data_IF_686141600331
#
_entry.id   IF_686141600331
#
_cell.length_a   1.000
_cell.length_b   1.000
_cell.length_c   1.000
_cell.angle_alpha   90.00
_cell.angle_beta   90.00
_cell.angle_gamma   90.00
#
_symmetry.space_group_name_H-M   'P 1'
#
loop_
_entity.id
_entity.type
_entity.pdbx_description
1 polymer ?
#
# COMPACT_ATOMS: atom_id res chain seq x y z
N UNK A 1 -2.02 19.76 -23.60
CA UNK A 1 -2.92 20.60 -23.18
C UNK A 1 -3.98 19.76 -22.09
N UNK A 2 -3.39 20.79 -20.69
CA UNK A 2 -4.28 20.12 -19.37
C UNK A 2 -5.51 20.18 -19.74
N UNK A 3 -6.32 18.87 -19.09
CA UNK A 3 -7.87 18.89 -19.11
C UNK A 3 -8.17 19.58 -18.26
N UNK A 4 -8.99 20.29 -18.40
CA UNK A 4 -9.80 21.55 -17.20
C UNK A 4 -11.06 19.87 -17.12
N UNK A 5 -10.69 19.56 -15.59
CA UNK A 5 -11.60 18.59 -14.94
C UNK A 5 -13.21 19.45 -14.55
N UNK A 6 -13.93 19.26 -15.23
CA UNK A 6 -15.39 19.82 -15.34
C UNK A 6 -15.31 19.16 -13.87
N UNK A 7 -15.13 19.00 -12.54
CA UNK A 7 -16.03 18.52 -11.63
C UNK A 7 -17.19 19.44 -11.47
N UNK A 8 -18.15 17.92 -11.84
CA UNK A 8 -19.99 18.47 -11.31
C UNK A 8 -20.05 18.98 -10.13
N UNK A 9 -21.13 19.75 -9.75
CA UNK A 9 -21.18 20.36 -8.78
C UNK A 9 -21.83 19.04 -7.63
N UNK A 10 -21.93 17.91 -7.89
CA UNK A 10 -22.40 16.54 -7.26
C UNK A 10 -21.36 15.48 -6.61
N UNK A 11 -20.10 15.50 -7.15
CA UNK A 11 -18.77 14.24 -6.42
C UNK A 11 -19.26 14.77 -4.47
N UNK A 12 -19.38 13.70 -4.13
CA UNK A 12 -20.16 13.68 -2.58
C UNK A 12 -18.29 13.57 -2.20
N UNK A 13 -17.22 13.44 -2.88
CA UNK A 13 -15.65 13.33 -2.56
C UNK A 13 -15.14 14.44 -2.30
N UNK A 14 -15.81 15.66 -2.61
CA UNK A 14 -14.86 16.98 -3.28
C UNK A 14 -14.77 17.72 -1.92
N UNK A 15 -15.42 17.47 -1.20
CA UNK A 15 -16.01 18.17 0.23
C UNK A 15 -14.16 17.50 1.23
N UNK A 16 -14.25 16.45 0.97
CA UNK A 16 -13.23 15.39 1.68
C UNK A 16 -11.65 15.39 0.83
N UNK A 17 -11.77 16.03 0.08
CA UNK A 17 -10.52 15.89 -0.87
C UNK A 17 -9.67 17.19 -0.57
N UNK A 18 -8.23 17.50 -0.20
CA UNK A 18 -7.35 18.53 -0.42
C UNK A 18 -7.13 18.93 -1.50
N UNK A 19 -6.74 20.47 -1.04
CA UNK A 19 -6.26 21.21 -2.34
C UNK A 19 -5.58 20.69 -3.28
N UNK A 20 -6.02 21.15 -4.31
CA UNK A 20 -4.74 20.29 -5.59
C UNK A 20 -3.93 22.04 -5.89
N UNK A 21 -3.92 22.99 -5.30
CA UNK A 21 -2.91 24.04 -5.38
C UNK A 21 -1.49 23.73 -5.14
N UNK A 22 -0.98 22.26 -4.30
CA UNK A 22 -0.07 22.01 -3.76
C UNK A 22 -0.23 20.69 -4.46
N UNK A 23 1.31 20.31 -5.19
CA UNK A 23 1.30 18.54 -5.26
C UNK A 23 2.35 18.27 -4.79
N UNK A 24 2.14 16.64 -4.11
CA UNK A 24 4.01 16.01 -4.03
C UNK A 24 4.70 15.47 -5.07
N UNK A 25 5.81 15.81 -5.27
CA UNK A 25 6.43 14.77 -5.89
C UNK A 25 7.29 14.08 -5.01
N UNK A 26 7.82 14.05 -3.83
CA UNK A 26 9.12 13.19 -3.30
C UNK A 26 8.70 13.36 -1.83
N UNK A 27 8.70 12.44 -0.98
CA UNK A 27 8.82 12.46 0.31
C UNK A 27 10.04 12.00 1.07
N UNK A 28 11.07 12.74 1.79
CA UNK A 28 11.82 11.91 2.44
C UNK A 28 11.69 11.92 3.95
N UNK A 29 11.34 10.62 4.13
CA UNK A 29 10.68 10.13 5.41
C UNK A 29 11.71 9.66 6.26
N UNK A 30 11.94 10.26 7.65
CA UNK A 30 12.66 9.68 8.72
C UNK A 30 12.11 9.43 9.64
N UNK A 31 12.08 8.60 10.24
CA UNK A 31 11.53 7.61 11.98
C UNK A 31 12.50 7.17 12.53
N UNK A 32 12.12 7.02 13.83
CA UNK A 32 12.91 6.79 15.21
C UNK A 32 11.88 5.94 16.04
N UNK A 33 11.36 4.86 15.59
CA UNK A 33 10.32 4.31 16.74
C UNK A 33 11.27 3.58 18.35
N UNK A 34 10.67 3.61 19.17
CA UNK A 34 11.03 3.19 20.42
C UNK A 34 9.68 2.26 20.48
N UNK A 35 9.78 0.92 20.16
CA UNK A 35 9.18 -0.27 20.20
C UNK A 35 8.84 -0.34 21.98
N UNK A 36 10.14 0.02 23.02
CA UNK A 36 9.44 -0.51 24.54
C UNK A 36 8.96 0.74 25.25
N UNK A 37 8.83 2.61 24.74
CA UNK A 37 8.25 3.03 24.72
C UNK A 37 6.79 3.23 23.96
N UNK A 38 6.67 2.32 23.45
CA UNK A 38 5.48 2.59 22.43
C UNK A 38 5.35 3.44 21.40
N UNK A 39 6.15 4.70 21.46
CA UNK A 39 6.41 6.12 20.65
C UNK A 39 7.18 6.04 19.43
N UNK A 40 7.14 7.25 18.34
CA UNK A 40 7.89 7.60 17.39
C UNK A 40 8.22 8.63 17.31
N UNK A 41 9.65 9.21 17.10
CA UNK A 41 9.72 10.99 16.42
C UNK A 41 9.85 10.39 14.83
N UNK A 42 9.71 11.82 13.95
CA UNK A 42 9.98 11.66 12.24
C UNK A 42 10.33 12.66 12.16
N UNK A 43 10.84 13.02 11.01
CA UNK A 43 10.79 14.22 10.51
C UNK A 43 10.44 13.91 8.90
N UNK A 44 9.43 14.50 8.13
CA UNK A 44 9.01 14.49 6.63
C UNK A 44 9.40 15.56 6.33
N UNK A 45 9.90 15.87 4.68
CA UNK A 45 10.37 16.40 3.91
C UNK A 45 9.54 16.37 2.72
N UNK A 46 8.88 17.07 2.02
CA UNK A 46 7.94 16.87 0.98
C UNK A 46 8.27 18.09 -0.29
N UNK A 47 9.24 17.61 -0.86
CA UNK A 47 9.46 17.84 -2.35
C UNK A 47 7.92 18.66 -3.28
N UNK A 48 7.39 19.78 -2.98
CA UNK A 48 6.51 20.09 -3.74
C UNK A 48 6.43 21.43 -4.59
N UNK A 49 5.10 21.37 -5.78
CA UNK A 49 4.73 21.90 -6.57
C UNK A 49 3.61 22.65 -6.41
N UNK A 50 3.94 24.58 -5.72
CA UNK A 50 2.36 25.38 -5.42
C UNK A 50 2.36 25.54 -7.27
N UNK A 51 0.90 25.23 -7.73
CA UNK A 51 0.77 25.71 -8.59
C UNK A 51 -0.54 27.09 -8.98
N UNK A 52 -0.39 27.50 -7.59
CA UNK A 52 -1.80 28.61 -7.04
C UNK A 52 -0.63 29.35 -5.95
N UNK A 53 -1.08 30.56 -6.05
CA UNK A 53 -0.59 31.54 -4.24
C UNK A 53 -1.34 31.10 -3.82
N UNK A 54 -0.94 30.28 -2.30
CA UNK A 54 -1.75 30.35 -1.18
C UNK A 54 -1.28 30.56 0.10
N UNK A 55 -2.29 30.62 0.88
CA UNK A 55 -1.82 31.58 2.46
C UNK A 55 -1.47 30.38 3.70
N UNK A 56 -1.52 29.27 2.92
CA UNK A 56 -2.05 28.02 4.01
C UNK A 56 -1.78 26.51 3.02
N UNK A 57 -0.69 26.05 3.25
CA UNK A 57 -0.47 24.15 2.63
C UNK A 57 -1.41 23.31 3.81
N UNK A 58 -2.32 22.79 3.00
CA UNK A 58 -3.22 21.93 3.96
C UNK A 58 -2.47 20.47 3.73
N UNK A 59 -2.02 19.88 4.76
CA UNK A 59 -1.93 18.10 4.99
C UNK A 59 -2.82 17.29 5.84
N UNK A 60 -2.83 15.80 5.44
CA UNK A 60 -3.86 14.76 6.55
C UNK A 60 -2.48 14.42 7.53
N UNK A 61 -3.32 14.59 8.78
CA UNK A 61 -2.21 14.47 9.84
C UNK A 61 -3.50 13.80 10.93
N UNK A 62 -3.35 12.42 11.87
CA UNK A 62 -4.40 12.17 12.97
C UNK A 62 -3.06 11.80 13.85
N UNK A 63 -3.82 11.67 15.18
CA UNK A 63 -2.78 11.39 16.37
C UNK A 63 -1.36 11.88 16.25
N UNK A 64 -1.20 12.54 15.54
CA UNK A 64 0.21 13.27 15.41
C UNK A 64 0.27 14.42 16.28
N UNK A 65 1.82 14.97 17.40
CA UNK A 65 1.86 15.88 17.58
C UNK A 65 2.83 16.41 16.86
N UNK A 66 2.53 17.62 16.09
CA UNK A 66 3.53 18.27 15.17
C UNK A 66 3.99 19.26 16.14
N UNK A 67 5.57 19.69 16.23
CA UNK A 67 6.27 20.21 16.69
C UNK A 67 6.68 21.32 16.00
N UNK A 68 6.81 21.18 15.21
CA UNK A 68 7.58 22.25 13.94
C UNK A 68 7.57 22.07 12.41
N UNK A 69 7.26 23.38 11.93
CA UNK A 69 7.12 23.04 10.55
C UNK A 69 7.87 24.40 10.26
N UNK A 70 8.29 24.37 8.48
CA UNK A 70 8.68 25.38 7.79
C UNK A 70 8.84 25.12 6.18
N UNK A 71 8.84 25.85 5.33
CA UNK A 71 9.08 25.92 3.82
C UNK A 71 10.70 26.29 3.17
N UNK A 72 11.33 25.41 2.93
CA UNK A 72 12.32 25.74 2.06
C UNK A 72 12.09 26.59 0.95
N UNK A 73 12.67 27.70 0.25
CA UNK A 73 12.22 28.35 -0.72
C UNK A 73 13.50 28.61 -1.66
N UNK A 74 13.47 27.88 -2.84
CA UNK A 74 14.73 28.29 -3.78
C UNK A 74 15.28 29.64 -3.78
N UNK A 75 16.66 29.76 -3.42
CA UNK A 75 17.18 31.03 -3.56
C UNK A 75 16.61 32.46 -2.31
N UNK A 76 15.50 31.86 -1.82
CA UNK A 76 15.14 32.62 -0.42
C UNK A 76 15.29 32.29 1.12
N UNK A 77 15.22 32.96 2.22
CA UNK A 77 14.83 32.34 3.50
C UNK A 77 13.67 31.24 3.93
N UNK A 78 14.37 29.97 4.24
CA UNK A 78 12.92 29.75 4.93
C UNK A 78 12.05 30.51 5.48
N UNK A 79 10.87 29.95 5.17
CA UNK A 79 9.53 30.40 5.87
C UNK A 79 8.87 29.73 7.09
N UNK A 80 8.75 30.01 8.41
CA UNK A 80 8.42 29.49 9.22
C UNK A 80 6.85 28.99 9.48
N UNK A 81 6.35 27.99 9.04
CA UNK A 81 5.07 27.40 9.06
C UNK A 81 4.54 27.26 10.43
N UNK A 82 3.40 27.50 10.60
CA UNK A 82 2.78 27.43 12.20
C UNK A 82 1.16 26.40 11.93
N UNK A 83 2.12 25.48 12.53
CA UNK A 83 0.77 24.33 12.55
C UNK A 83 -0.71 24.38 13.11
N UNK A 84 -1.82 24.21 12.58
CA UNK A 84 -2.67 24.10 13.37
C UNK A 84 -3.47 22.89 13.20
N UNK A 85 -3.70 22.12 13.97
CA UNK A 85 -4.36 20.48 13.98
C UNK A 85 -5.87 21.24 13.85
N UNK A 86 -6.10 20.09 12.99
CA UNK A 86 -8.00 20.15 13.01
C UNK A 86 -8.16 18.33 13.01
N UNK A 87 -8.67 17.54 14.32
CA UNK A 87 -8.62 16.29 15.24
C UNK A 87 -10.33 16.01 14.35
N UNK A 88 -10.68 16.85 14.07
CA UNK A 88 -12.19 16.29 13.56
C UNK A 88 -11.81 15.81 11.98
N UNK A 89 -11.15 16.66 11.19
CA UNK A 89 -11.00 16.88 9.84
C UNK A 89 -9.65 16.10 9.08
N UNK A 90 -8.99 15.68 10.49
CA UNK A 90 -7.65 14.63 10.64
C UNK A 90 -6.46 15.33 9.68
N UNK A 91 -6.80 16.69 9.40
CA UNK A 91 -5.66 17.30 8.71
C UNK A 91 -5.12 18.38 10.06
N UNK A 92 -3.55 18.94 9.23
CA UNK A 92 -2.66 19.87 9.97
C UNK A 92 -3.04 20.94 8.70
N UNK A 93 -3.16 22.20 9.11
CA UNK A 93 -3.02 23.64 8.53
C UNK A 93 -1.86 24.08 8.56
N UNK A 94 -0.90 24.09 8.20
CA UNK A 94 0.78 25.26 7.84
C UNK A 94 0.19 26.42 7.05
N UNK A 95 0.05 27.20 8.48
CA UNK A 95 -0.23 28.60 8.12
C UNK A 95 1.49 29.20 7.72
N UNK A 96 1.16 30.37 6.79
CA UNK A 96 2.65 30.65 6.43
C UNK A 96 3.07 32.38 7.02
N UNK A 97 1.61 32.69 7.10
CA UNK A 97 1.93 34.08 7.44
C UNK A 97 2.15 34.98 6.07
N UNK A 98 2.21 34.19 5.45
CA UNK A 98 2.52 35.42 3.55
C UNK A 98 2.06 34.77 2.66
N UNK A 99 1.50 35.20 1.55
CA UNK A 99 1.67 34.37 0.35
C UNK A 99 2.17 33.46 -0.35
N UNK A 100 2.48 31.90 -0.31
CA UNK A 100 3.66 31.47 -1.16
C UNK A 100 3.49 31.27 -2.42
N UNK A 101 4.28 31.54 -2.81
CA UNK A 101 4.07 32.16 -4.33
C UNK A 101 3.93 30.48 -5.34
N UNK A 102 3.59 30.41 -6.20
CA UNK A 102 3.55 29.48 -7.17
C UNK A 102 5.59 29.18 -7.87
N UNK A 103 5.45 27.87 -7.97
CA UNK A 103 7.06 26.79 -7.85
C UNK A 103 7.14 25.86 -7.23
N UNK A 104 8.65 25.46 -6.96
CA UNK A 104 9.11 24.49 -6.39
C UNK A 104 9.14 24.84 -4.73
N UNK A 105 8.89 23.84 -4.13
CA UNK A 105 9.44 24.33 -2.33
C UNK A 105 9.88 22.49 -1.41
N UNK A 106 10.33 22.72 -0.38
CA UNK A 106 10.02 21.77 0.26
C UNK A 106 9.20 21.91 1.78
N UNK A 107 8.20 21.37 2.27
CA UNK A 107 7.83 21.48 3.10
C UNK A 107 8.06 20.07 3.93
N UNK A 108 8.94 20.89 5.08
CA UNK A 108 9.82 19.99 6.41
C UNK A 108 8.29 19.92 7.35
N UNK A 109 8.20 18.80 8.23
CA UNK A 109 6.95 18.83 9.43
C UNK A 109 8.50 17.89 9.88
N UNK A 110 7.83 18.38 11.88
CA UNK A 110 8.76 17.68 12.58
C UNK A 110 7.47 17.13 13.52
N UNK A 111 7.25 15.73 14.08
CA UNK A 111 6.45 15.43 14.07
C UNK A 111 6.74 14.04 15.46
N UNK A 112 6.04 13.68 16.78
CA UNK A 112 5.58 12.43 17.55
C UNK A 112 4.45 12.08 17.08
N UNK A 113 4.56 10.64 17.39
CA UNK A 113 3.39 9.98 17.86
C UNK A 113 3.55 8.47 18.26
N UNK A 114 2.41 8.04 18.74
CA UNK A 114 2.64 6.75 19.28
C UNK A 114 2.02 5.03 18.53
N UNK A 115 2.99 4.62 18.98
CA UNK A 115 2.95 2.69 18.31
C UNK A 115 1.60 2.27 18.93
N UNK A 116 0.35 2.41 18.27
CA UNK A 116 -0.68 1.70 18.94
C UNK A 116 -1.34 0.53 18.65
N UNK A 117 -1.65 -0.06 19.34
CA UNK A 117 -1.94 -1.00 19.10
C UNK A 117 -3.71 -2.05 18.14
N UNK A 118 -3.93 -1.35 17.56
CA UNK A 118 -5.44 -1.05 16.58
C UNK A 118 -4.97 -2.01 15.21
N UNK A 119 -4.02 -2.60 15.34
CA UNK A 119 -3.58 -2.73 13.73
C UNK A 119 -4.13 -2.12 12.70
N UNK A 120 -4.03 -0.58 12.95
CA UNK A 120 -3.33 0.00 11.85
C UNK A 120 -3.09 1.93 11.81
N UNK A 121 -2.76 2.70 10.89
CA UNK A 121 -1.49 2.88 10.99
C UNK A 121 -0.20 2.38 10.94
N UNK A 122 1.11 3.03 11.79
CA UNK A 122 1.98 2.01 12.31
C UNK A 122 2.15 1.93 13.67
N UNK A 123 1.60 1.01 13.66
CA UNK A 123 1.22 0.14 15.20
C UNK A 123 2.20 -1.27 15.74
N UNK A 124 2.59 -1.51 16.81
CA UNK A 124 3.03 -2.76 17.32
C UNK A 124 2.04 -4.23 17.40
N UNK A 125 3.11 -4.98 16.64
CA UNK A 125 2.37 -6.39 16.42
C UNK A 125 3.63 -6.92 17.51
N UNK A 126 2.53 -7.32 19.05
CA UNK A 126 3.02 -8.33 19.52
C UNK A 126 3.33 -10.05 19.47
N UNK A 127 4.25 -10.48 19.69
CA UNK A 127 4.43 -12.40 19.70
C UNK A 127 5.18 -12.79 21.09
N UNK A 128 5.17 -13.83 21.44
CA UNK A 128 5.94 -15.07 22.27
C UNK A 128 6.83 -15.48 21.88
N UNK A 129 8.05 -15.63 21.76
CA UNK A 129 8.51 -16.65 21.43
C UNK A 129 9.01 -17.73 21.67
N UNK A 130 8.92 -18.87 21.70
CA UNK A 130 9.23 -20.18 21.95
C UNK A 130 10.19 -20.21 23.58
N UNK A 131 10.93 -19.76 23.49
CA UNK A 131 11.78 -19.31 25.30
C UNK A 131 10.47 -18.58 26.10
N UNK A 132 9.63 -18.33 25.73
CA UNK A 132 8.30 -17.52 26.72
C UNK A 132 8.56 -16.10 26.57
N UNK A 133 9.72 -15.13 25.74
CA UNK A 133 10.28 -14.20 25.98
C UNK A 133 9.26 -13.75 24.87
N UNK A 134 8.73 -12.37 25.57
CA UNK A 134 7.65 -11.23 24.74
C UNK A 134 8.40 -10.35 24.14
N UNK A 135 8.47 -10.13 22.69
CA UNK A 135 8.66 -9.45 21.69
C UNK A 135 7.62 -8.64 21.04
N UNK A 136 8.11 -7.14 20.34
CA UNK A 136 7.45 -6.21 19.85
C UNK A 136 8.00 -6.17 18.62
N UNK A 137 7.15 -5.85 17.39
CA UNK A 137 7.60 -5.31 15.90
C UNK A 137 6.82 -4.11 15.78
N UNK A 138 7.19 -2.80 15.67
CA UNK A 138 7.18 -1.94 15.15
C UNK A 138 6.64 -2.05 13.63
N UNK A 139 5.31 -2.00 13.04
CA UNK A 139 5.00 -2.34 11.55
C UNK A 139 3.65 -1.27 11.23
N UNK A 140 3.24 -1.17 9.88
CA UNK A 140 2.62 -0.30 9.37
C UNK A 140 1.36 -0.67 8.53
N UNK A 141 0.28 -0.40 8.54
CA UNK A 141 -1.24 -0.93 7.81
C UNK A 141 -1.68 0.48 7.56
N UNK A 142 -1.40 0.91 5.88
CA UNK A 142 -2.61 2.39 5.84
C UNK A 142 -2.90 2.12 5.04
N UNK A 143 -3.92 1.10 4.28
CA UNK A 143 -5.17 1.35 3.32
C UNK A 143 -6.24 1.37 4.89
N UNK A 144 -7.43 1.81 4.03
CA UNK A 144 -7.30 2.72 3.13
C UNK A 144 -6.70 4.14 2.93
N UNK A 145 -6.84 5.13 4.44
CA UNK A 145 -6.40 6.60 5.07
C UNK A 145 -5.49 6.68 6.30
N UNK A 146 -5.16 5.19 6.64
CA UNK A 146 -4.27 5.44 7.69
C UNK A 146 -2.69 5.93 7.94
N UNK A 147 -2.38 6.53 6.84
CA UNK A 147 -0.74 6.83 6.55
C UNK A 147 -0.24 8.16 7.42
N UNK A 148 -1.46 8.89 7.03
CA UNK A 148 -1.73 10.53 8.01
C UNK A 148 -1.79 9.66 9.91
N UNK A 149 -1.44 9.02 9.93
CA UNK A 149 -1.44 8.31 11.57
C UNK A 149 0.15 7.87 11.74
N UNK A 150 1.11 8.30 10.87
CA UNK A 150 2.36 7.91 10.84
C UNK A 150 2.97 8.69 10.71
N UNK A 151 2.46 9.71 9.52
CA UNK A 151 3.41 10.85 9.22
C UNK A 151 2.47 11.61 8.54
N UNK A 152 2.62 13.37 8.25
CA UNK A 152 1.89 14.49 7.94
C UNK A 152 2.32 14.36 6.25
N UNK A 153 1.03 14.27 5.45
CA UNK A 153 0.96 13.86 4.06
C UNK A 153 -0.01 14.60 3.19
N UNK A 154 -0.13 14.04 2.08
CA UNK A 154 -1.37 14.44 1.26
C UNK A 154 -1.99 13.05 0.82
N UNK A 155 -3.25 12.16 1.81
CA UNK A 155 -3.13 10.86 1.99
C UNK A 155 -4.32 10.88 1.25
N UNK A 156 -4.00 10.72 -0.09
CA UNK A 156 -4.97 10.42 -1.40
C UNK A 156 -4.22 9.74 -2.32
N UNK A 157 -5.57 8.67 -2.67
CA UNK A 157 -4.87 7.79 -3.82
C UNK A 157 -4.16 8.44 -5.13
N UNK A 158 -4.51 9.21 -5.41
CA UNK A 158 -4.18 10.32 -6.87
C UNK A 158 -3.07 11.89 -6.37
N UNK A 159 -2.18 11.19 -5.07
CA UNK A 159 -1.45 12.13 -4.68
C UNK A 159 0.06 11.20 -4.94
N UNK A 160 0.18 10.55 -5.69
CA UNK A 160 1.11 9.88 -6.51
C UNK A 160 2.42 10.63 -6.10
N UNK A 161 3.36 10.01 -5.72
CA UNK A 161 5.31 11.19 -5.33
C UNK A 161 6.35 9.46 -4.89
N UNK A 162 7.29 9.64 -5.34
CA UNK A 162 8.43 9.12 -5.00
C UNK A 162 8.88 9.36 -3.18
N UNK A 163 9.06 8.23 -2.70
CA UNK A 163 9.45 7.68 -1.03
C UNK A 163 10.75 7.46 -1.11
N UNK A 164 11.37 8.31 0.02
CA UNK A 164 12.60 7.48 0.53
C UNK A 164 12.39 7.68 1.95
N UNK A 165 12.59 6.19 2.30
CA UNK A 165 12.33 6.09 3.82
C UNK A 165 13.80 5.79 4.71
N UNK A 166 13.87 6.33 5.73
CA UNK A 166 14.76 6.32 6.48
C UNK A 166 14.79 6.01 7.95
N UNK A 167 14.90 5.31 8.37
CA UNK A 167 14.59 4.49 10.19
C UNK A 167 16.00 4.38 10.67
N UNK A 168 15.73 5.10 12.24
CA UNK A 168 16.48 4.92 13.15
C UNK A 168 16.56 3.50 13.92
N UNK A 169 17.36 2.72 13.70
CA UNK A 169 16.82 1.37 14.51
C UNK A 169 17.25 0.96 15.82
N UNK A 170 16.57 0.47 16.41
CA UNK A 170 16.86 0.44 18.09
C UNK A 170 18.44 -0.90 17.73
N UNK A 171 19.18 -1.18 18.97
CA UNK A 171 20.23 -2.32 18.76
C UNK A 171 19.47 -3.69 18.68
N UNK A 172 19.78 -4.37 18.00
CA UNK A 172 19.76 -5.67 17.95
C UNK A 172 18.32 -6.29 17.10
N UNK A 173 17.65 -4.93 16.53
CA UNK A 173 16.58 -5.20 15.29
C UNK A 173 16.82 -5.38 14.00
N UNK A 174 16.18 -5.73 13.15
CA UNK A 174 15.97 -5.64 11.63
C UNK A 174 15.17 -4.48 11.10
N UNK A 175 15.23 -4.51 9.76
CA UNK A 175 14.20 -3.45 9.48
C UNK A 175 13.58 -3.12 7.97
N UNK A 176 12.89 -3.07 7.53
CA UNK A 176 12.48 -3.77 6.12
C UNK A 176 11.60 -2.01 5.30
N UNK A 177 11.45 -1.62 4.47
CA UNK A 177 10.55 -1.04 3.91
C UNK A 177 10.52 -1.35 2.46
N UNK A 178 10.26 -0.29 1.78
CA UNK A 178 9.26 -0.73 -0.09
C UNK A 178 10.48 -0.71 -0.87
N UNK A 179 11.80 -0.18 -1.05
CA UNK A 179 13.20 -0.17 -1.36
C UNK A 179 14.12 -1.45 -1.33
N UNK A 180 14.98 -1.55 -1.62
CA UNK A 180 15.65 -2.20 -0.74
C UNK A 180 17.08 -1.53 0.41
N UNK A 181 17.85 -2.01 0.93
CA UNK A 181 18.69 -1.07 2.07
C UNK A 181 19.45 -0.89 1.07
N UNK A 182 19.90 0.34 1.00
CA UNK A 182 21.27 1.38 0.20
C UNK A 182 21.95 2.02 1.13
N UNK A 183 22.28 2.22 2.21
CA UNK A 183 22.82 2.57 3.27
C UNK A 183 22.54 2.17 4.53
N UNK A 184 23.38 1.93 5.57
CA UNK A 184 23.15 1.84 6.59
C UNK A 184 24.63 2.51 7.59
N UNK A 185 24.40 3.14 8.52
CA UNK A 185 25.19 4.11 9.64
C UNK A 185 25.13 3.95 10.86
N UNK A 186 26.39 3.35 11.71
CA UNK A 186 26.17 3.58 13.67
C UNK A 186 25.25 5.24 14.17
N UNK A 187 24.57 4.68 15.06
CA UNK A 187 23.92 5.82 16.05
C UNK A 187 24.26 5.95 17.18
N UNK A 188 25.06 6.60 18.28
CA UNK A 188 25.72 6.71 19.12
C UNK A 188 24.55 6.33 20.29
N UNK A 189 23.34 5.77 19.81
CA UNK A 189 22.65 5.24 20.44
C UNK A 189 22.84 3.47 20.95
N UNK A 190 23.67 3.08 19.99
CA UNK A 190 24.57 1.55 19.86
C UNK A 190 23.42 0.87 18.66
N UNK A 191 22.34 2.00 18.31
CA UNK A 191 21.92 1.06 16.91
C UNK A 191 22.08 1.83 16.00
N UNK A 192 21.64 1.59 14.89
CA UNK A 192 21.87 2.12 13.33
C UNK A 192 21.03 2.75 12.52
N UNK A 193 21.09 3.78 11.59
CA UNK A 193 20.40 4.42 10.26
C UNK A 193 20.09 3.53 9.24
N UNK A 194 19.13 2.96 9.11
CA UNK A 194 18.78 2.48 7.44
C UNK A 194 18.88 3.53 6.59
N UNK A 195 18.62 3.73 5.50
CA UNK A 195 18.34 4.39 4.38
C UNK A 195 17.85 2.93 3.50
N UNK A 196 16.66 3.24 2.94
CA UNK A 196 16.33 2.49 1.82
C UNK A 196 15.90 3.41 0.58
N UNK A 197 16.64 2.17 -0.64
CA UNK A 197 16.02 2.55 -1.89
C UNK A 197 14.86 3.96 -2.55
N UNK A 198 15.40 4.74 -3.28
CA UNK A 198 13.63 5.45 -3.73
C UNK A 198 12.27 4.75 -4.35
N UNK A 199 11.30 4.58 -4.22
CA UNK A 199 10.12 4.05 -4.55
C UNK A 199 9.99 4.63 -6.03
N UNK A 200 9.21 3.56 -6.72
CA UNK A 200 8.00 4.44 -7.81
C UNK A 200 7.54 5.35 -7.62
N UNK A 201 7.09 6.30 -8.36
CA UNK A 201 5.80 7.40 -8.05
C UNK A 201 4.77 6.61 -7.23
N UNK A 202 4.08 6.62 -6.28
CA UNK A 202 3.27 6.00 -5.95
C UNK A 202 2.23 6.11 -4.42
N UNK A 203 1.24 5.86 -4.54
CA UNK A 203 0.67 6.69 -3.02
C UNK A 203 0.84 6.18 -1.93
N UNK A 204 0.39 7.09 -0.98
CA UNK A 204 0.58 6.97 0.40
C UNK A 204 0.53 5.87 1.29
N UNK A 205 -0.78 5.27 0.32
CA UNK A 205 -1.37 4.61 1.14
C UNK A 205 -0.42 2.59 1.59
N UNK A 206 0.47 2.82 -0.04
CA UNK A 206 1.38 1.80 -0.26
C UNK A 206 2.89 1.74 0.59
N UNK A 207 2.85 2.76 1.43
CA UNK A 207 4.14 2.99 2.18
C UNK A 207 4.49 2.22 3.03
N UNK A 208 5.23 1.55 3.20
CA UNK A 208 5.41 0.33 4.49
C UNK A 208 6.82 0.79 4.99
N UNK A 209 7.21 0.48 6.64
CA UNK A 209 8.04 0.27 7.30
C UNK A 209 7.91 -0.34 8.44
N UNK A 210 8.62 -1.34 8.73
CA UNK A 210 8.48 -2.47 9.64
C UNK A 210 10.22 -2.14 10.30
N UNK A 211 10.02 -2.66 12.14
CA UNK A 211 11.03 -2.62 13.09
C UNK A 211 10.85 -3.21 13.91
N UNK A 212 11.58 -4.83 13.59
CA UNK A 212 11.74 -5.63 15.14
C UNK A 212 12.47 -6.77 15.01
N UNK A 213 12.42 -7.31 16.00
CA UNK A 213 13.31 -8.96 15.74
C UNK A 213 13.01 -9.82 14.67
N UNK A 214 13.23 -9.57 13.31
CA UNK A 214 12.73 -10.39 12.36
C UNK A 214 13.83 -10.88 11.28
N UNK A 215 14.17 -12.30 10.98
CA UNK A 215 14.97 -12.36 9.62
C UNK A 215 14.04 -12.55 8.63
N UNK A 216 15.13 -12.55 7.21
CA UNK A 216 14.70 -12.71 5.84
C UNK A 216 15.48 -14.04 5.52
N UNK A 217 15.25 -14.51 4.63
CA UNK A 217 15.24 -15.98 3.88
C UNK A 217 16.27 -15.58 2.99
N UNK A 218 17.53 -16.59 2.36
CA UNK A 218 17.86 -16.07 1.47
C UNK A 218 17.08 -16.17 0.03
N UNK A 219 17.73 -14.55 -0.57
CA UNK A 219 16.94 -14.42 -2.03
C UNK A 219 16.62 -15.50 -2.50
N UNK A 220 15.27 -15.66 -3.44
CA UNK A 220 15.28 -16.34 -4.72
C UNK A 220 15.15 -15.39 -5.28
N UNK A 221 15.93 -15.50 -7.03
CA UNK A 221 16.10 -14.73 -7.98
C UNK A 221 14.56 -15.25 -8.82
N UNK A 222 14.38 -14.24 -9.02
CA UNK A 222 13.00 -13.98 -10.31
C UNK A 222 13.48 -13.07 -11.50
N UNK A 223 13.42 -13.55 -12.43
CA UNK A 223 13.59 -12.47 -13.73
C UNK A 223 14.36 -11.79 -13.16
N UNK A 224 15.28 -11.51 -12.46
CA UNK A 224 16.35 -10.21 -11.74
C UNK A 224 15.60 -9.66 -10.55
N UNK A 225 14.68 -10.23 -10.23
CA UNK A 225 14.03 -9.44 -9.07
C UNK A 225 14.37 -10.46 -7.80
N UNK A 226 15.18 -10.02 -6.85
CA UNK A 226 15.21 -10.87 -5.80
C UNK A 226 13.70 -10.98 -4.09
N UNK A 227 13.00 -11.87 -4.55
CA UNK A 227 12.06 -12.40 -3.88
C UNK A 227 12.54 -13.04 -2.44
N UNK A 228 12.07 -12.77 -1.19
CA UNK A 228 12.80 -13.22 0.14
C UNK A 228 10.69 -13.52 0.75
N UNK A 229 10.92 -14.49 2.09
CA UNK A 229 10.45 -14.39 3.06
C UNK A 229 11.10 -13.91 4.08
N UNK A 230 10.02 -13.04 5.18
CA UNK A 230 10.54 -11.93 6.39
C UNK A 230 9.85 -12.40 7.68
N UNK A 231 10.34 -13.46 8.51
CA UNK A 231 9.62 -14.02 9.66
C UNK A 231 9.97 -13.44 10.89
N UNK A 232 9.35 -13.87 11.89
CA UNK A 232 10.04 -13.82 13.05
C UNK A 232 11.39 -15.19 13.59
N UNK A 233 11.92 -15.02 14.26
CA UNK A 233 13.03 -16.20 14.70
C UNK A 233 12.18 -17.50 14.67
N UNK A 234 12.82 -18.89 14.19
CA UNK A 234 12.27 -20.14 14.27
C UNK A 234 11.05 -20.59 13.42
N UNK A 235 10.79 -19.54 12.56
CA UNK A 235 10.02 -19.96 11.44
C UNK A 235 10.48 -20.28 9.91
N UNK A 236 11.49 -20.42 10.17
CA UNK A 236 12.06 -20.76 8.79
C UNK A 236 11.87 -21.81 7.77
N UNK A 237 11.78 -23.20 8.71
CA UNK A 237 11.39 -24.00 7.93
C UNK A 237 9.92 -24.38 7.30
N UNK A 238 9.18 -22.64 7.67
CA UNK A 238 7.71 -22.77 6.92
C UNK A 238 7.34 -21.91 5.94
N UNK A 239 8.53 -21.45 5.48
CA UNK A 239 8.59 -20.30 4.40
C UNK A 239 8.65 -20.80 2.54
N UNK A 240 8.92 -22.23 2.69
CA UNK A 240 9.46 -22.77 1.52
C UNK A 240 7.90 -22.58 0.74
N UNK A 241 7.14 -23.21 0.25
CA UNK A 241 5.47 -22.74 -0.11
C UNK A 241 5.68 -21.50 -0.45
N UNK A 242 5.51 -20.54 0.60
CA UNK A 242 5.17 -18.97 0.27
C UNK A 242 6.40 -18.68 -0.98
N UNK A 243 7.58 -18.84 -0.72
CA UNK A 243 8.42 -18.57 -2.15
C UNK A 243 8.09 -19.27 -3.33
N UNK A 244 8.06 -20.63 -3.22
CA UNK A 244 7.53 -21.17 -4.28
C UNK A 244 6.07 -20.70 -5.05
N UNK A 245 5.13 -20.23 -4.28
CA UNK A 245 3.95 -19.34 -4.83
C UNK A 245 4.29 -18.35 -5.35
N UNK A 246 5.53 -17.50 -4.40
CA UNK A 246 5.47 -16.03 -5.11
C UNK A 246 6.49 -16.19 -5.71
N UNK A 247 7.33 -16.86 -6.53
CA UNK A 247 8.03 -17.07 -7.38
C UNK A 247 7.19 -17.51 -8.90
N UNK A 248 6.40 -18.12 -8.76
CA UNK A 248 5.77 -18.69 -9.60
C UNK A 248 4.61 -17.10 -9.70
N UNK A 249 4.29 -16.78 -8.59
CA UNK A 249 3.14 -15.50 -9.17
C UNK A 249 3.61 -14.39 -9.69
N UNK A 250 5.11 -14.17 -9.56
CA UNK A 250 5.66 -13.15 -10.19
C UNK A 250 6.06 -13.23 -11.58
N UNK A 251 6.58 -14.20 -12.02
CA UNK A 251 7.01 -14.82 -13.17
C UNK A 251 5.79 -14.97 -14.09
N UNK A 252 4.54 -15.51 -13.31
CA UNK A 252 3.05 -15.70 -14.57
C UNK A 252 2.86 -14.50 -14.46
N UNK A 253 2.64 -13.21 -13.69
CA UNK A 253 2.14 -12.02 -14.01
C UNK A 253 2.89 -11.01 -15.27
N UNK A 254 4.35 -11.01 -14.87
CA UNK A 254 5.34 -10.66 -16.21
C UNK A 254 5.03 -10.82 -17.46
N UNK A 255 4.79 -12.03 -17.33
CA UNK A 255 4.57 -12.44 -18.88
C UNK A 255 3.27 -12.64 -19.05
N UNK A 256 2.10 -12.50 -18.34
CA UNK A 256 0.89 -12.30 -18.83
C UNK A 256 0.55 -11.00 -18.95
N UNK A 257 1.09 -9.96 -17.99
CA UNK A 257 0.76 -8.58 -18.48
C UNK A 257 1.65 -8.19 -19.89
N UNK A 258 2.74 -8.50 -19.35
CA UNK A 258 4.22 -8.26 -20.65
C UNK A 258 5.08 -7.37 -20.38
N UNK A 259 5.07 -6.67 -18.65
CA UNK A 259 5.49 -5.37 -18.47
C UNK A 259 5.83 -6.10 -16.93
N UNK A 260 7.16 -5.18 -17.08
CA UNK A 260 8.01 -6.29 -15.71
C UNK A 260 7.98 -5.53 -14.47
N UNK A 261 8.36 -6.91 -13.34
CA UNK A 261 7.53 -5.91 -11.90
C UNK A 261 8.24 -4.62 -11.76
N UNK A 262 7.66 -3.63 -11.33
CA UNK A 262 7.83 -2.11 -10.84
C UNK A 262 9.11 -1.97 -9.66
N UNK A 263 9.02 -2.98 -9.23
CA UNK A 263 9.74 -2.80 -7.86
C UNK A 263 11.39 -3.59 -8.21
N UNK A 264 11.94 -3.33 -7.00
CA UNK A 264 13.56 -3.34 -6.88
C UNK A 264 14.12 -4.83 -6.43
N UNK A 265 12.79 -5.30 -5.53
CA UNK A 265 12.78 -6.33 -4.52
C UNK A 265 11.23 -6.77 -4.16
N UNK A 266 11.15 -7.66 -3.86
CA UNK A 266 9.78 -8.76 -3.40
C UNK A 266 9.78 -9.11 -1.98
N UNK A 267 9.89 -8.74 -0.84
CA UNK A 267 9.65 -9.08 0.65
C UNK A 267 7.96 -9.60 0.80
N UNK A 268 7.83 -10.54 1.49
CA UNK A 268 6.94 -11.14 1.91
C UNK A 268 7.41 -11.09 3.39
N UNK A 269 6.43 -10.51 3.62
CA UNK A 269 6.92 -10.32 5.28
C UNK A 269 5.05 -10.73 6.72
N UNK A 270 5.57 -12.01 7.03
CA UNK A 270 4.68 -12.14 7.75
C UNK A 270 4.87 -11.85 9.85
N UNK A 271 3.67 -11.34 9.82
CA UNK A 271 3.46 -10.71 11.05
C UNK A 271 2.32 -11.65 11.66
N UNK A 272 3.04 -11.40 13.09
CA UNK A 272 1.94 -12.37 13.94
C UNK A 272 0.86 -11.45 14.12
N UNK A 273 0.72 -10.19 14.54
CA UNK A 273 -0.85 -9.76 15.13
C UNK A 273 -1.26 -8.67 13.63
N UNK A 274 -2.29 -8.69 12.19
CA UNK A 274 -2.37 -8.17 11.56
C UNK A 274 -3.86 -8.25 11.38
N UNK A 275 -4.28 -7.34 10.85
CA UNK A 275 -6.06 -7.04 10.85
C UNK A 275 -6.11 -7.78 9.60
N UNK A 276 -6.20 -7.81 8.62
CA UNK A 276 -6.35 -8.32 7.49
C UNK A 276 -6.06 -10.07 6.72
N UNK A 277 -5.86 -10.45 5.92
CA UNK A 277 -5.09 -11.54 5.24
C UNK A 277 -3.64 -10.87 4.90
N UNK A 278 -3.34 -9.79 4.25
CA UNK A 278 -2.08 -9.18 3.45
C UNK A 278 -2.78 -7.54 2.99
N UNK A 279 -1.70 -7.18 2.77
CA UNK A 279 -1.26 -5.72 2.35
C UNK A 279 -0.16 -5.73 1.16
N UNK A 280 -0.83 -5.12 -0.15
CA UNK A 280 -0.45 -5.00 -1.23
C UNK A 280 1.42 -4.03 -1.56
N UNK A 281 1.95 -3.63 -0.15
CA UNK A 281 2.64 -2.27 -0.25
C UNK A 281 3.95 -2.87 -1.01
N UNK A 282 4.23 -2.16 -1.99
CA UNK A 282 5.12 -2.39 -3.16
C UNK A 282 6.77 -2.67 -2.15
N UNK A 283 6.86 -3.92 -3.03
CA UNK A 283 8.35 -4.48 -2.49
C UNK A 283 8.44 -4.95 -1.01
N UNK A 284 7.39 -4.84 0.16
CA UNK A 284 7.25 -5.06 1.03
C UNK A 284 5.92 -5.76 1.42
N UNK A 285 5.45 -6.77 1.02
CA UNK A 285 3.76 -6.92 1.36
C UNK A 285 4.11 -7.81 2.35
N UNK A 286 2.99 -7.03 3.38
CA UNK A 286 2.71 -7.75 4.60
C UNK A 286 1.58 -8.63 4.74
N UNK A 287 1.89 -9.89 5.37
CA UNK A 287 0.97 -10.83 5.70
C UNK A 287 0.57 -11.12 7.00
N UNK A 288 -0.75 -11.52 7.34
CA UNK A 288 -0.85 -12.09 8.63
C UNK A 288 -0.05 -13.65 8.43
N UNK A 289 0.42 -13.79 9.87
CA UNK A 289 1.27 -15.13 9.56
C UNK A 289 1.09 -16.27 9.40
N UNK A 290 -0.16 -16.61 9.28
CA UNK A 290 -1.30 -17.89 9.02
C UNK A 290 -1.63 -17.99 7.85
N UNK A 291 -1.78 -16.84 6.90
CA UNK A 291 -1.97 -17.01 5.61
C UNK A 291 -0.80 -17.14 5.05
N UNK A 292 0.55 -16.71 5.36
CA UNK A 292 1.98 -16.82 4.12
C UNK A 292 2.80 -18.16 4.99
N UNK A 293 2.84 -18.33 6.21
CA UNK A 293 4.09 -19.55 6.80
C UNK A 293 3.06 -20.60 7.08
N UNK A 294 3.39 -21.67 6.26
CA UNK A 294 2.87 -23.16 6.61
C UNK A 294 4.02 -24.24 6.65
N UNK A 295 3.59 -25.36 7.17
CA UNK A 295 4.16 -26.21 6.58
C UNK A 295 3.24 -27.64 5.62
N UNK A 296 4.31 -27.65 4.34
CA UNK A 296 3.51 -28.03 3.69
C UNK A 296 2.74 -29.55 3.37
N UNK A 297 3.88 -30.37 4.08
CA UNK A 297 3.75 -31.57 4.85
C UNK A 297 2.55 -32.10 5.78
N UNK A 298 2.30 -30.86 6.65
CA UNK A 298 1.33 -30.74 7.27
C UNK A 298 -0.37 -30.45 6.81
N UNK A 299 -0.07 -29.57 5.99
CA UNK A 299 -1.03 -28.88 5.63
C UNK A 299 -2.36 -29.50 4.94
N UNK A 300 -3.93 -29.36 5.14
CA UNK A 300 -4.19 -29.65 4.27
C UNK A 300 -4.39 -28.55 2.41
N UNK A 301 -4.91 -29.15 1.48
CA UNK A 301 -5.31 -28.64 0.65
C UNK A 301 -5.11 -27.37 0.29
N UNK A 302 -6.36 -27.12 1.46
CA UNK A 302 -7.49 -26.10 1.35
C UNK A 302 -6.67 -24.46 1.77
N UNK A 303 -5.80 -24.86 2.92
CA UNK A 303 -4.66 -24.19 3.70
C UNK A 303 -3.71 -23.75 2.50
N UNK A 304 -3.24 -24.80 2.02
CA UNK A 304 -2.31 -24.05 0.64
C UNK A 304 -2.63 -23.38 -0.49
N UNK A 305 -3.75 -23.59 -1.01
CA UNK A 305 -4.69 -23.41 -1.94
C UNK A 305 -5.00 -21.74 -1.52
N UNK A 306 -5.69 -21.70 -0.08
CA UNK A 306 -5.71 -20.53 0.32
C UNK A 306 -4.59 -19.26 0.55
N UNK A 307 -2.95 -19.88 0.90
CA UNK A 307 -2.03 -19.09 0.62
C UNK A 307 -1.44 -19.10 -0.79
N UNK A 308 -1.96 -19.42 -1.27
CA UNK A 308 -1.51 -19.17 -2.60
C UNK A 308 -2.48 -18.25 -3.52
N UNK A 309 -3.51 -18.37 -3.14
CA UNK A 309 -4.37 -17.23 -3.69
C UNK A 309 -3.79 -15.72 -3.12
N UNK A 310 -3.85 -15.73 -1.73
CA UNK A 310 -3.39 -14.79 -1.31
C UNK A 310 -2.23 -14.06 -1.55
N UNK A 311 -1.26 -14.68 -1.97
CA UNK A 311 0.23 -14.54 -2.28
C UNK A 311 0.01 -14.13 -3.87
N UNK A 312 -0.73 -14.88 -4.53
CA UNK A 312 -0.96 -14.03 -5.91
C UNK A 312 -1.68 -12.60 -6.22
N UNK A 313 -3.11 -13.22 -5.02
CA UNK A 313 -3.62 -11.73 -5.02
C UNK A 313 -2.95 -10.29 -4.87
N UNK A 314 -1.94 -10.72 -3.77
CA UNK A 314 -0.77 -9.08 -3.28
C UNK A 314 0.29 -8.71 -4.45
N UNK A 315 0.38 -10.02 -5.50
CA UNK A 315 1.53 -10.21 -6.31
C UNK A 315 0.88 -9.38 -7.25
N UNK A 316 -0.54 -9.72 -7.62
CA UNK A 316 -1.01 -9.14 -9.11
C UNK A 316 -1.19 -7.38 -8.66
N UNK A 317 -1.60 -6.92 -7.19
CA UNK A 317 -1.57 -5.67 -7.06
C UNK A 317 -0.38 -4.60 -7.48
N UNK A 318 0.80 -5.38 -7.54
CA UNK A 318 1.81 -4.84 -8.24
C UNK A 318 1.86 -4.28 -9.61
N UNK A 319 0.58 -4.42 -10.50
CA UNK A 319 0.27 -3.56 -11.19
C UNK A 319 -0.83 -3.13 -11.06
N UNK A 320 -2.53 -3.65 -10.52
CA UNK A 320 -3.43 -3.49 -10.43
C UNK A 320 -3.57 -2.62 -8.77
N UNK A 321 -3.03 -1.36 -8.33
CA UNK A 321 -3.48 -0.76 -7.33
C UNK A 321 -1.67 -0.13 -6.95
N UNK A 322 -0.77 -0.37 -7.01
CA UNK A 322 0.41 0.20 -7.66
C UNK A 322 1.51 0.91 -8.57
N UNK A 323 1.02 0.00 -9.62
CA UNK A 323 1.61 0.53 -10.74
C UNK A 323 0.30 1.15 -11.19
N UNK A 324 -0.85 1.44 -11.58
CA UNK A 324 -2.08 1.71 -11.92
C UNK A 324 -2.75 1.62 -10.51
N UNK A 325 -3.45 3.23 -10.24
CA UNK A 325 -3.89 3.11 -8.85
C UNK A 325 -5.53 3.74 -9.13
N UNK A 326 -6.53 3.38 -8.54
CA UNK A 326 -7.70 3.78 -8.85
C UNK A 326 -7.89 5.92 -8.08
N UNK A 327 -8.34 6.39 -9.25
CA UNK A 327 -8.23 8.09 -8.21
C UNK A 327 -8.88 8.32 -7.63
N UNK A 328 -9.83 7.49 -6.46
CA UNK A 328 -10.41 7.65 -5.65
C UNK A 328 -11.02 6.35 -4.75
N UNK A 329 -11.53 6.45 -4.40
CA UNK A 329 -12.12 4.89 -3.19
C UNK A 329 -13.01 4.36 -3.67
N UNK A 330 -14.01 5.52 -4.75
CA UNK A 330 -15.28 4.75 -5.05
C UNK A 330 -14.27 3.67 -6.50
N UNK A 331 -13.43 3.72 -6.85
CA UNK A 331 -12.69 2.84 -8.00
C UNK A 331 -11.90 1.65 -7.16
N UNK A 332 -11.89 1.37 -5.88
CA UNK A 332 -11.31 0.21 -5.45
C UNK A 332 -11.61 -1.00 -6.16
N UNK A 333 -12.49 -1.20 -6.66
CA UNK A 333 -12.60 -2.42 -7.64
C UNK A 333 -11.88 -2.79 -8.69
N UNK A 334 -11.27 -1.49 -9.32
CA UNK A 334 -10.04 -1.74 -10.46
C UNK A 334 -9.00 -2.20 -9.23
N UNK A 335 -8.33 -2.24 -8.52
CA UNK A 335 -7.55 -2.83 -7.71
C UNK A 335 -7.83 -4.44 -7.13
N UNK A 336 -8.79 -4.64 -6.17
CA UNK A 336 -8.98 -5.41 -5.78
C UNK A 336 -10.28 -6.03 -6.35
N UNK A 337 -10.80 -6.23 -7.61
CA UNK A 337 -11.59 -7.04 -8.58
C UNK A 337 -10.73 -7.76 -9.21
N UNK A 338 -9.47 -7.28 -10.20
CA UNK A 338 -8.26 -7.29 -11.23
C UNK A 338 -7.38 -8.35 -10.05
N UNK A 339 -7.06 -7.68 -8.78
CA UNK A 339 -6.31 -9.13 -7.84
C UNK A 339 -6.80 -10.32 -7.82
N UNK A 340 -8.62 -10.36 -7.20
CA UNK A 340 -9.05 -11.70 -7.22
C UNK A 340 -8.74 -12.07 -8.51
N UNK A 341 -9.46 -11.98 -9.80
CA UNK A 341 -9.54 -12.06 -10.74
C UNK A 341 -7.96 -13.09 -11.30
N UNK A 342 -7.08 -11.98 -11.29
CA UNK A 342 -5.64 -12.36 -11.50
C UNK A 342 -5.08 -13.29 -10.32
N UNK A 343 -5.28 -13.33 -9.22
CA UNK A 343 -5.47 -14.67 -8.24
C UNK A 343 -5.71 -16.31 -8.73
N UNK A 344 -7.29 -15.80 -8.89
CA UNK A 344 -7.38 -17.21 -9.87
C UNK A 344 -7.03 -17.46 -11.00
N UNK A 345 -6.59 -17.15 -11.72
CA UNK A 345 -6.13 -17.44 -13.25
C UNK A 345 -4.37 -17.78 -12.63
N UNK A 346 -3.57 -17.58 -11.81
CA UNK A 346 -2.36 -17.78 -11.36
C UNK A 346 -2.48 -19.05 -10.71
N UNK A 347 -3.48 -19.21 -9.60
CA UNK A 347 -3.40 -20.58 -8.98
C UNK A 347 -3.92 -21.40 -9.52
N UNK A 348 -4.80 -21.07 -10.83
CA UNK A 348 -4.84 -22.47 -11.77
C UNK A 348 -4.38 -22.73 -12.37
N UNK A 349 -3.21 -21.77 -13.18
CA UNK A 349 -2.11 -22.36 -13.43
C UNK A 349 -1.19 -22.52 -12.67
N UNK A 350 -0.89 -22.30 -11.29
CA UNK A 350 0.42 -23.11 -10.63
C UNK A 350 0.15 -24.32 -10.33
N UNK A 351 -1.28 -24.38 -9.92
CA UNK A 351 -1.92 -26.42 -9.57
C UNK A 351 -2.76 -26.55 -10.40
N UNK A 352 -3.48 -26.66 -11.38
CA UNK A 352 -4.15 -26.88 -12.33
C UNK A 352 -5.21 -28.03 -11.54
N UNK A 353 -4.68 -29.16 -10.79
CA UNK A 353 -5.68 -29.92 -10.06
C UNK A 353 -6.29 -29.48 -8.75
N UNK A 354 -6.65 -28.39 -8.49
CA UNK A 354 -6.76 -27.63 -7.49
C UNK A 354 -8.04 -27.28 -8.30
N UNK A 355 -8.14 -26.96 -9.42
CA UNK A 355 -9.72 -26.53 -10.02
C UNK A 355 -10.29 -25.15 -9.46
N UNK A 356 -9.26 -24.02 -9.64
CA UNK A 356 -9.16 -23.04 -8.57
C UNK A 356 -10.96 -22.47 -9.39
N UNK A 357 -10.80 -22.40 -10.66
CA UNK A 357 -12.21 -22.04 -11.36
C UNK A 357 -13.69 -22.71 -10.70
N UNK A 358 -13.49 -23.66 -10.52
CA UNK A 358 -14.73 -24.76 -9.91
C UNK A 358 -14.61 -24.15 -8.15
N UNK A 359 -13.80 -23.78 -7.70
CA UNK A 359 -13.93 -23.36 -6.24
C UNK A 359 -14.68 -22.08 -6.40
N UNK A 360 -14.06 -21.11 -6.90
CA UNK A 360 -14.40 -19.76 -7.46
C UNK A 360 -16.42 -19.90 -7.60
N UNK A 361 -16.82 -20.85 -8.16
CA UNK A 361 -17.89 -20.61 -7.95
C UNK A 361 -19.11 -20.86 -7.26
N UNK A 362 -18.63 -21.39 -6.28
CA UNK A 362 -19.10 -21.17 -4.50
C UNK A 362 -19.05 -20.10 -4.00
N UNK A 363 -17.59 -19.06 -4.30
CA UNK A 363 -17.69 -18.08 -3.53
C UNK A 363 -18.41 -16.47 -4.41
N UNK A 364 -18.64 -16.86 -5.90
CA UNK A 364 -19.37 -16.20 -6.21
C UNK A 364 -20.69 -16.39 -6.32
N UNK A 365 -20.99 -17.24 -6.00
CA UNK A 365 -22.32 -17.58 -5.44
C UNK A 365 -22.92 -17.39 -4.46
N UNK A 366 -22.00 -16.89 -2.86
CA UNK A 366 -21.90 -16.27 -2.16
C UNK A 366 -22.45 -14.86 -2.13
N UNK A 367 -21.21 -14.33 -3.17
CA UNK A 367 -21.70 -13.07 -3.37
C UNK A 367 -22.77 -12.38 -4.10
N UNK A 368 -23.10 -13.50 -4.78
CA UNK A 368 -24.83 -13.05 -5.55
C UNK A 368 -25.70 -13.17 -4.58
N UNK A 369 -25.91 -13.96 -3.43
CA UNK A 369 -26.30 -13.92 -2.64
C UNK A 369 -27.21 -12.75 -1.63
N UNK A 370 -25.61 -12.11 -1.66
CA UNK A 370 -25.31 -10.68 -1.04
C UNK A 370 -25.66 -9.79 -1.70
N UNK A 371 -25.59 -9.93 -2.68
CA UNK A 371 -26.19 -8.94 -4.40
C UNK A 371 -27.43 -9.00 -4.54
N UNK A 372 -28.33 -9.93 -4.07
CA UNK A 372 -29.76 -10.23 -4.15
C UNK A 372 -30.61 -9.69 -3.10
N UNK A 373 -29.84 -9.18 -2.06
CA UNK A 373 -30.28 -8.28 -1.05
C UNK A 373 -30.58 -6.89 -1.64
N UNK A 374 -31.72 -6.17 -0.57
CA UNK A 374 -32.26 -4.93 -1.45
C UNK A 374 -30.96 -4.02 -0.79
N UNK A 375 -30.39 -3.91 0.26
CA UNK A 375 -29.00 -2.97 0.72
C UNK A 375 -28.06 -3.60 -0.72
N UNK A 376 -27.99 -4.37 -1.27
CA UNK A 376 -27.18 -4.54 -2.48
C UNK A 376 -26.49 -3.19 -2.94
N UNK A 377 -25.20 -3.01 -3.13
CA UNK A 377 -24.34 -1.94 -3.83
C UNK A 377 -23.96 -2.04 -5.30
N UNK A 378 -23.79 -1.67 -6.58
CA UNK A 378 -22.98 -1.76 -7.46
C UNK A 378 -21.67 -2.05 -7.26
N UNK A 379 -20.89 -2.43 -8.07
CA UNK A 379 -19.28 -2.93 -7.71
C UNK A 379 -18.51 -1.54 -7.91
N UNK A 380 -19.04 -0.51 -8.47
CA UNK A 380 -18.23 0.86 -8.05
C UNK A 380 -19.33 1.60 -7.13
N UNK A 381 -19.33 2.22 -6.04
CA UNK A 381 -19.64 2.84 -5.65
C UNK A 381 -19.12 3.98 -4.93
N UNK A 382 -20.14 5.43 -4.95
CA UNK A 382 -19.45 6.79 -4.27
C UNK A 382 -19.26 6.58 -2.74
N UNK A 383 -18.37 7.01 -2.68
CA UNK A 383 -17.24 6.87 -1.53
C UNK A 383 -17.04 8.74 -1.18
N UNK A 384 -17.87 8.89 -0.16
CA UNK A 384 -17.57 10.54 0.19
C UNK A 384 -16.80 10.67 1.40
N UNK A 385 -16.66 10.27 2.50
CA UNK A 385 -15.51 11.02 3.06
C UNK A 385 -14.91 9.41 3.29
N UNK A 386 -13.59 9.82 3.88
CA UNK A 386 -12.61 8.46 3.67
C UNK A 386 -13.02 7.34 4.58
N UNK A 387 -13.40 7.70 5.49
CA UNK A 387 -14.07 6.66 6.24
C UNK A 387 -14.93 5.23 5.91
N UNK A 388 -15.53 6.09 5.03
CA UNK A 388 -16.81 5.31 3.80
C UNK A 388 -15.63 4.26 3.28
N UNK A 389 -14.37 4.17 2.83
CA UNK A 389 -13.20 3.42 2.01
C UNK A 389 -13.35 2.29 2.75
N UNK A 390 -13.59 2.27 4.07
CA UNK A 390 -13.73 1.01 4.58
C UNK A 390 -14.46 -0.22 4.06
N UNK A 391 -15.26 0.65 4.30
CA UNK A 391 -16.72 0.19 3.73
C UNK A 391 -17.15 -0.76 2.53
N UNK A 392 -15.66 -0.27 1.60
CA UNK A 392 -15.92 -1.50 0.37
C UNK A 392 -14.66 -2.43 0.09
N UNK A 393 -14.17 -2.84 1.18
CA UNK A 393 -13.35 -3.60 1.03
C UNK A 393 -15.01 -5.11 1.78
N UNK A 394 -14.98 -5.76 0.68
CA UNK A 394 -16.17 -7.07 1.20
C UNK A 394 -16.62 -7.52 -0.06
N UNK A 395 -17.00 -8.77 -0.37
CA UNK A 395 -17.79 -9.46 -1.11
C UNK A 395 -18.03 -9.24 -2.59
N UNK A 396 -18.89 -7.78 -2.49
CA UNK A 396 -19.37 -7.24 -3.66
C UNK A 396 -17.72 -6.62 -4.39
N UNK A 397 -16.98 -5.76 -4.19
CA UNK A 397 -15.64 -5.69 -4.34
C UNK A 397 -14.90 -6.64 -5.07
N UNK A 398 -14.66 -7.38 -4.50
CA UNK A 398 -13.66 -8.68 -4.47
C UNK A 398 -14.40 -9.98 -5.46
N UNK A 399 -15.65 -10.80 -4.94
CA UNK A 399 -16.01 -11.82 -5.96
C UNK A 399 -17.18 -11.55 -6.77
N UNK A 400 -18.03 -10.19 -6.57
CA UNK A 400 -19.17 -10.18 -7.77
C UNK A 400 -18.18 -9.28 -8.54
N UNK A 401 -16.78 -8.10 -8.71
CA UNK A 401 -15.80 -7.80 -9.33
C UNK A 401 -15.14 -8.73 -10.36
N UNK A 402 -14.76 -9.39 -9.45
CA UNK A 402 -13.85 -10.63 -10.43
C UNK A 402 -14.91 -11.49 -11.42
N UNK A 403 -16.19 -12.07 -10.62
CA UNK A 403 -17.20 -12.41 -11.52
C UNK A 403 -17.17 -11.53 -13.01
N UNK A 404 -17.80 -10.19 -12.89
CA UNK A 404 -17.67 -9.31 -13.75
C UNK A 404 -16.67 -9.43 -14.67
N UNK A 405 -15.53 -9.65 -14.05
CA UNK A 405 -14.29 -9.62 -15.25
C UNK A 405 -14.45 -11.05 -15.38
N UNK A 406 -14.36 -11.84 -15.14
CA UNK A 406 -14.49 -13.14 -16.17
C UNK A 406 -15.34 -13.23 -16.70
N UNK A 407 -16.82 -12.85 -16.35
CA UNK A 407 -17.96 -12.77 -17.72
C UNK A 407 -17.15 -11.73 -18.67
N UNK A 408 -16.53 -10.72 -18.64
CA UNK A 408 -15.71 -10.27 -19.51
C UNK A 408 -14.92 -10.90 -20.51
N UNK A 409 -14.26 -11.45 -19.70
CA UNK A 409 -13.11 -12.48 -20.45
C UNK A 409 -13.67 -13.17 -21.54
N UNK A 410 -14.72 -14.12 -20.61
CA UNK A 410 -15.38 -14.70 -21.77
C UNK A 410 -15.96 -14.97 -22.88
N UNK A 411 -16.90 -13.23 -22.57
CA UNK A 411 -17.17 -12.82 -23.73
C UNK A 411 -16.75 -11.96 -24.66
N UNK A 412 -15.55 -11.64 -24.27
CA UNK A 412 -14.67 -11.08 -25.04
C UNK A 412 -13.77 -11.83 -26.08
N UNK A 413 -13.33 -12.81 -25.24
CA UNK A 413 -12.36 -14.11 -25.17
C UNK A 413 -11.05 -13.50 -24.69
N UNK A 414 -10.53 -14.64 -24.44
CA UNK A 414 -9.00 -14.18 -23.27
C UNK A 414 -7.72 -13.82 -24.03
N UNK A 415 -7.41 -14.03 -25.42
CA UNK A 415 -6.23 -12.76 -25.89
C UNK A 415 -7.18 -11.55 -26.39
N UNK A 416 -8.00 -11.36 -26.55
CA UNK A 416 -8.49 -10.21 -27.11
C UNK A 416 -8.31 -9.15 -25.22
N UNK A 417 -8.87 -9.70 -24.44
CA UNK A 417 -9.13 -9.36 -22.65
C UNK A 417 -7.71 -8.99 -22.50
N UNK A 418 -6.99 -10.30 -22.49
CA UNK A 418 -5.79 -9.88 -22.52
C UNK A 418 -4.86 -8.33 -23.39
N UNK A 419 -5.25 -8.25 -23.83
CA UNK A 419 -4.37 -7.00 -24.93
C UNK A 419 -5.20 -5.57 -24.39
N UNK A 420 -6.21 -5.92 -24.29
CA UNK A 420 -7.28 -4.71 -23.49
C UNK A 420 -6.47 -4.63 -22.52
N UNK A 421 -6.24 -5.17 -21.43
CA UNK A 421 -5.97 -5.48 -19.51
C UNK A 421 -4.27 -4.67 -20.17
N UNK A 422 -3.40 -4.70 -21.14
CA UNK A 422 -2.19 -4.79 -21.18
C UNK A 422 -1.80 -3.63 -22.27
N UNK A 423 -3.54 -2.86 -22.48
CA UNK A 423 -3.01 -1.76 -22.87
C UNK A 423 -3.68 -0.54 -22.04
N UNK A 424 -4.48 -1.05 -21.02
CA UNK A 424 -5.18 -0.48 -20.34
C UNK A 424 -4.13 -0.16 -18.79
N UNK A 425 -2.95 -0.92 -18.80
CA UNK A 425 -1.70 -1.06 -17.88
C UNK A 425 -0.93 0.10 -18.31
N UNK A 426 -0.50 -0.19 -20.01
CA UNK A 426 0.84 0.75 -20.57
C UNK A 426 0.43 1.71 -20.64
N UNK A 427 -0.84 2.05 -20.83
CA UNK A 427 -1.66 3.69 -21.11
C UNK A 427 -1.34 4.40 -19.89
N UNK A 428 -1.63 3.84 -18.80
CA UNK A 428 -2.07 4.64 -17.54
C UNK A 428 -0.47 4.37 -16.82
N UNK A 429 0.39 3.99 -16.97
CA UNK A 429 1.61 3.59 -15.93
C UNK A 429 2.07 4.60 -14.96
N UNK A 430 2.13 4.52 -13.81
CA UNK A 430 2.61 5.74 -12.62
C UNK A 430 1.49 6.47 -12.54
N UNK A 431 0.03 6.32 -13.38
CA UNK A 431 -1.07 7.24 -13.17
C UNK A 431 -2.01 6.28 -11.84
N UNK A 432 -3.71 7.44 -12.39
CA UNK A 432 -4.42 7.12 -11.64
C UNK A 432 -5.60 6.96 -12.90
N UNK A 433 -7.03 6.00 -12.49
CA UNK A 433 -7.50 5.73 -13.28
C UNK A 433 -8.97 5.77 -13.21
N UNK A 434 -10.05 5.83 -13.75
CA UNK A 434 -11.84 5.60 -12.97
C UNK A 434 -12.20 4.38 -14.40
N UNK A 435 -12.97 4.20 -13.99
CA UNK A 435 -13.67 2.90 -14.49
C UNK A 435 -13.85 2.95 -16.29
N UNK A 436 -14.23 4.66 -16.69
CA UNK A 436 -14.23 4.76 -17.99
C UNK A 436 -12.93 4.19 -18.45
N UNK A 437 -11.79 4.29 -18.06
CA UNK A 437 -10.74 4.24 -18.67
C UNK A 437 -10.21 2.96 -18.78
N UNK A 438 -10.91 2.00 -18.10
CA UNK A 438 -10.56 0.53 -18.61
C UNK A 438 -11.46 -0.05 -19.70
N UNK A 439 -13.08 0.83 -19.43
CA UNK A 439 -13.54 0.41 -20.64
C UNK A 439 -13.02 0.77 -21.97
N UNK A 440 -12.47 2.15 -21.86
CA UNK A 440 -11.97 2.41 -23.19
C UNK A 440 -10.80 1.61 -23.74
N UNK A 441 -9.78 1.08 -22.68
CA UNK A 441 -8.64 0.04 -22.95
C UNK A 441 -9.54 -1.47 -23.51
N UNK A 442 -10.65 -1.97 -23.36
CA UNK A 442 -11.23 -3.71 -23.09
C UNK A 442 -12.16 -3.21 -24.77
#
# INVERSE_FOLDING_TARGET
MSPTSTAGHDDPSARHRLPYAVEPRRYALRLAPDVEAATFAGEVRIEAVVHEPVADIVLNAAELAVSGARLERHGRPDLALHPQLDEEAERVVLRAGETVEPGTAVIVVEFTGVLNDKLHGFYRSAFTADDGTSHVIATTQFEATDARRAFPCFDEPDRKAVFSVTLDVPPGLAAFSNGPEVESAPLPSGGRRVRFGDTIPMSTYLVAFIVGPLVATDPVDVAGTPVRVVHVPGKGDLTAFALEAAAHALAFFTDWFGIDYPGDKLDLVAIPDFAFGAMENLGCVTFREAVLLVDPARASRLELERIADVISHEIAHMWFGDLVTMRWWNGIWLNEAFATFMELLCVDAFRPEWHRWVSFGMERDAAMATDALHSTRPVEYPVGPPEEAQGMFDVLTYQKGAGVLRMLERYLGAEPFRAGIRRYLDTHRLGNTETADLWDAL
#
